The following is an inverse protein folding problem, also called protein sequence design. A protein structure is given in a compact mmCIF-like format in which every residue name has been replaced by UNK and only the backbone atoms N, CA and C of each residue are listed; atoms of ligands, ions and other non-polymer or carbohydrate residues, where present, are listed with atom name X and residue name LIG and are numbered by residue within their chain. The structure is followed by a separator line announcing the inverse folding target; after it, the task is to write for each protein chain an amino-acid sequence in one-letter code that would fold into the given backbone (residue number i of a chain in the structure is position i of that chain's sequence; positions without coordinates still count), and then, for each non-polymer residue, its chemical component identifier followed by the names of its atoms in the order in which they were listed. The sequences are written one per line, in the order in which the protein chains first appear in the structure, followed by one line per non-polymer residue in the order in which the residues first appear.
data_IF_019580290689
#
_entry.id   IF_019580290689
#
_cell.length_a   1.000
_cell.length_b   1.000
_cell.length_c   1.000
_cell.angle_alpha   90.00
_cell.angle_beta   90.00
_cell.angle_gamma   90.00
#
_symmetry.space_group_name_H-M   'P 1'
#
loop_
_entity.id
_entity.type
_entity.pdbx_description
1 polymer ?
#
# COMPACT_ATOMS: atom_id res chain seq x y z
N UNK A 1 -3.04 -33.00 -25.38
CA UNK A 1 -3.89 -31.96 -25.49
C UNK A 1 -3.82 -31.35 -24.14
N UNK A 2 -2.71 -30.13 -23.79
CA UNK A 2 -2.66 -29.67 -22.35
C UNK A 2 -3.88 -28.31 -22.07
N UNK A 3 -4.93 -28.55 -21.46
CA UNK A 3 -5.21 -27.39 -21.27
C UNK A 3 -4.82 -26.41 -20.37
N UNK A 4 -4.60 -25.32 -20.73
CA UNK A 4 -3.62 -24.21 -20.22
C UNK A 4 -4.38 -23.73 -19.25
N UNK A 5 -4.56 -24.07 -18.32
CA UNK A 5 -5.34 -23.92 -16.95
C UNK A 5 -5.47 -21.79 -16.58
N UNK A 6 -6.54 -21.48 -17.12
CA UNK A 6 -6.47 -19.79 -16.88
C UNK A 6 -5.92 -19.21 -15.36
N UNK A 7 -5.27 -18.70 -14.99
CA UNK A 7 -4.43 -18.22 -13.67
C UNK A 7 -5.58 -17.49 -13.22
N UNK A 8 -6.19 -17.97 -12.08
CA UNK A 8 -7.17 -16.78 -11.18
C UNK A 8 -6.49 -15.45 -10.50
N UNK A 9 -7.40 -14.59 -11.00
CA UNK A 9 -6.59 -13.16 -10.76
C UNK A 9 -7.64 -12.51 -9.37
N UNK A 10 -6.71 -11.94 -8.68
CA UNK A 10 -7.00 -10.97 -7.10
C UNK A 10 -6.60 -9.72 -7.56
N UNK A 11 -7.74 -8.79 -6.70
CA UNK A 11 -7.18 -7.52 -7.10
C UNK A 11 -6.13 -7.21 -5.68
N UNK A 12 -5.65 -6.17 -5.50
CA UNK A 12 -4.84 -5.69 -4.94
C UNK A 12 -5.43 -5.70 -3.37
N UNK A 13 -6.91 -5.18 -3.28
CA UNK A 13 -7.30 -4.85 -1.87
C UNK A 13 -7.29 -6.58 -1.09
N UNK A 14 -7.75 -7.59 -2.07
CA UNK A 14 -8.19 -8.44 -1.66
C UNK A 14 -6.65 -9.77 -1.05
N UNK A 15 -5.66 -9.32 -1.98
CA UNK A 15 -4.35 -9.61 -1.54
C UNK A 15 -4.14 -9.03 -0.30
N UNK A 16 -3.94 -7.78 0.09
CA UNK A 16 -3.78 -7.04 1.05
C UNK A 16 -4.76 -7.63 2.73
N UNK A 17 -5.94 -7.90 2.18
CA UNK A 17 -6.72 -8.24 3.56
C UNK A 17 -6.57 -9.87 3.45
N UNK A 18 -5.98 -10.70 3.20
CA UNK A 18 -5.91 -12.07 3.28
C UNK A 18 -4.30 -11.79 3.90
N UNK A 19 -3.51 -11.19 3.28
CA UNK A 19 -1.77 -10.63 4.06
C UNK A 19 -2.26 -9.86 5.88
N UNK A 20 -3.43 -9.09 5.90
CA UNK A 20 -3.45 -8.67 7.29
C UNK A 20 -3.94 -9.55 8.28
N UNK A 21 -4.65 -10.68 7.98
CA UNK A 21 -5.19 -11.79 8.54
C UNK A 21 -3.99 -12.66 9.19
N UNK A 22 -3.28 -13.09 8.30
CA UNK A 22 -1.77 -13.47 8.70
C UNK A 22 -1.15 -13.00 9.81
N UNK A 23 -1.09 -11.46 9.26
CA UNK A 23 -0.21 -10.82 10.12
C UNK A 23 -1.03 -10.60 11.84
N UNK A 24 -1.87 -10.73 11.40
CA UNK A 24 -2.94 -10.61 13.07
C UNK A 24 -2.88 -11.64 13.57
N UNK A 25 -2.05 -13.12 13.24
CA UNK A 25 -1.71 -13.97 14.07
C UNK A 25 -2.38 -15.34 13.63
N UNK A 26 -3.36 -15.23 12.51
CA UNK A 26 -4.02 -16.28 11.80
C UNK A 26 -3.19 -17.38 11.42
N UNK A 27 -3.03 -18.49 11.21
CA UNK A 27 -2.63 -19.49 11.00
C UNK A 27 -3.01 -19.22 8.86
N UNK A 28 -1.71 -19.35 7.97
CA UNK A 28 -2.18 -19.73 7.06
C UNK A 28 -2.86 -20.60 6.11
N UNK A 29 -2.83 -21.54 7.02
CA UNK A 29 -3.38 -23.00 6.36
C UNK A 29 -5.19 -22.53 6.60
N UNK A 30 -5.09 -22.03 8.07
CA UNK A 30 -7.14 -21.45 7.95
C UNK A 30 -7.06 -20.38 7.17
N UNK A 31 -6.62 -19.41 6.63
CA UNK A 31 -6.75 -18.68 6.23
C UNK A 31 -6.78 -18.60 4.89
N UNK A 32 -6.11 -19.63 4.21
CA UNK A 32 -6.21 -19.77 2.93
C UNK A 32 -7.40 -20.94 2.32
N UNK A 33 -7.69 -22.01 3.58
CA UNK A 33 -8.91 -22.60 3.46
C UNK A 33 -10.38 -21.74 3.59
N UNK A 34 -10.31 -20.40 4.48
CA UNK A 34 -11.30 -19.86 4.62
C UNK A 34 -11.84 -18.95 3.53
N UNK A 35 -10.68 -18.35 2.33
CA UNK A 35 -10.61 -17.77 1.53
C UNK A 35 -10.47 -18.64 0.31
N UNK A 36 -10.41 -19.43 0.56
CA UNK A 36 -10.93 -20.52 -0.93
C UNK A 36 -9.82 -20.51 -1.50
N UNK A 37 -8.46 -20.17 -1.09
CA UNK A 37 -7.29 -19.73 -2.05
C UNK A 37 -6.45 -21.05 -1.58
N UNK A 38 -5.42 -21.54 -2.83
CA UNK A 38 -4.27 -22.44 -2.74
C UNK A 38 -2.74 -21.48 -1.50
N UNK A 39 -3.14 -22.25 -0.25
CA UNK A 39 -1.44 -22.40 0.76
C UNK A 39 -0.70 -21.55 -0.22
N UNK A 40 -0.03 -21.74 -1.10
CA UNK A 40 0.90 -21.24 -2.02
C UNK A 40 0.65 -19.76 -2.63
N UNK A 41 -0.64 -19.53 -3.04
CA UNK A 41 -0.83 -18.45 -3.45
C UNK A 41 -0.58 -17.24 -2.24
N UNK A 42 -1.54 -17.79 -0.89
CA UNK A 42 -0.89 -16.89 0.13
C UNK A 42 -0.06 -16.69 0.72
N UNK A 43 1.22 -17.57 0.83
CA UNK A 43 2.74 -17.92 0.96
C UNK A 43 3.72 -16.30 0.25
N UNK A 44 2.92 -16.91 -1.18
CA UNK A 44 3.80 -15.83 -2.16
C UNK A 44 3.44 -14.32 -1.88
N UNK A 45 2.02 -13.95 -1.18
CA UNK A 45 1.74 -13.14 -1.24
C UNK A 45 2.35 -12.15 -0.03
N UNK A 46 2.14 -13.24 0.94
CA UNK A 46 2.91 -12.38 2.30
C UNK A 46 4.39 -12.09 1.92
N UNK A 47 4.80 -13.30 1.04
CA UNK A 47 6.37 -12.78 0.70
C UNK A 47 6.76 -11.37 -0.15
N UNK A 48 6.21 -11.35 -1.06
CA UNK A 48 5.72 -10.03 -1.54
C UNK A 48 5.45 -9.14 -1.28
N UNK A 49 4.80 -8.98 -0.01
CA UNK A 49 4.39 -8.03 0.71
C UNK A 49 5.65 -7.40 1.69
N UNK A 50 6.25 -8.34 2.54
CA UNK A 50 7.35 -8.27 2.88
C UNK A 50 8.45 -7.64 1.85
N UNK A 51 8.63 -7.88 0.91
CA UNK A 51 9.57 -7.40 -0.11
C UNK A 51 9.10 -5.95 -0.77
N UNK A 52 7.86 -5.32 -0.35
CA UNK A 52 7.37 -4.02 -0.89
C UNK A 52 6.71 -4.01 -2.27
N UNK A 53 6.46 -5.76 -2.93
CA UNK A 53 6.08 -5.87 -4.68
C UNK A 53 4.50 -6.79 -4.44
N UNK A 54 4.06 -6.33 -3.74
CA UNK A 54 2.53 -7.20 -3.80
C UNK A 54 1.72 -6.39 -4.71
N UNK A 55 1.57 -6.76 -5.49
CA UNK A 55 0.54 -5.80 -6.70
C UNK A 55 -0.60 -6.89 -6.85
N UNK A 56 -1.69 -6.12 -7.15
CA UNK A 56 -3.03 -6.76 -7.86
C UNK A 56 -3.53 -6.97 -9.37
N UNK A 57 -4.45 -7.72 -9.15
CA UNK A 57 -4.75 -8.22 -10.81
C UNK A 57 -4.97 -6.86 -11.61
N UNK A 58 -4.70 -7.05 -12.98
CA UNK A 58 -5.15 -5.48 -13.48
C UNK A 58 -4.40 -4.43 -13.16
N UNK A 59 -3.99 -4.13 -12.21
CA UNK A 59 -2.71 -3.15 -12.03
C UNK A 59 -1.60 -3.34 -12.43
N UNK A 60 -1.14 -2.17 -13.58
CA UNK A 60 0.06 -2.45 -14.00
C UNK A 60 1.39 -2.10 -12.41
N UNK A 61 2.49 -2.88 -12.61
CA UNK A 61 3.27 -2.12 -11.20
C UNK A 61 3.57 -0.89 -11.51
N UNK A 62 3.42 -0.40 -10.54
CA UNK A 62 3.63 0.86 -10.41
C UNK A 62 4.97 1.46 -10.38
N UNK A 63 5.70 2.07 -11.26
CA UNK A 63 6.99 2.29 -11.43
C UNK A 63 7.87 2.79 -10.19
N UNK A 64 8.97 2.42 -9.66
CA UNK A 64 9.83 3.17 -8.87
C UNK A 64 9.48 4.61 -9.32
N UNK A 65 9.31 5.25 -9.80
CA UNK A 65 9.58 6.56 -10.19
C UNK A 65 7.86 6.97 -9.90
N UNK A 66 7.33 6.48 -9.85
CA UNK A 66 5.88 6.82 -9.39
C UNK A 66 5.55 6.78 -7.99
N UNK A 67 6.41 5.75 -7.53
CA UNK A 67 6.16 6.11 -6.10
C UNK A 67 7.09 7.14 -5.36
N UNK A 68 7.98 7.52 -5.76
CA UNK A 68 8.90 8.70 -5.51
C UNK A 68 8.31 9.87 -6.18
N UNK A 69 7.45 9.88 -7.10
CA UNK A 69 6.53 11.05 -7.42
C UNK A 69 5.56 11.03 -6.18
N UNK A 70 4.99 10.35 -6.05
CA UNK A 70 3.69 10.61 -4.98
C UNK A 70 4.49 10.74 -3.66
N UNK A 71 5.27 10.22 -3.15
CA UNK A 71 6.03 10.88 -1.90
C UNK A 71 6.26 12.27 -1.98
N UNK A 72 7.29 12.62 -3.38
CA UNK A 72 7.64 13.85 -2.97
C UNK A 72 6.57 14.80 -2.91
N UNK A 73 5.17 14.55 -3.81
CA UNK A 73 3.90 15.37 -3.92
C UNK A 73 3.56 15.17 -2.29
N UNK A 74 3.52 14.57 -1.29
CA UNK A 74 3.23 14.25 -0.09
C UNK A 74 4.12 15.37 0.83
N UNK A 75 5.37 14.96 0.69
CA UNK A 75 6.32 16.25 1.35
C UNK A 75 5.98 17.38 0.84
N UNK A 76 6.33 17.96 -0.19
CA UNK A 76 5.92 19.37 -0.64
C UNK A 76 4.60 19.87 -0.16
N UNK A 77 3.86 19.11 -0.24
CA UNK A 77 2.44 19.61 0.47
C UNK A 77 2.50 19.86 2.14
N UNK A 78 3.36 18.51 2.48
CA UNK A 78 3.91 19.16 4.23
C UNK A 78 4.51 20.29 4.47
N UNK A 79 5.25 20.61 3.67
CA UNK A 79 6.25 21.49 3.80
C UNK A 79 5.56 22.90 3.41
N UNK A 80 4.62 22.96 2.19
CA UNK A 80 3.58 23.96 2.12
C UNK A 80 3.23 24.54 3.20
N UNK A 81 2.17 23.16 4.02
CA UNK A 81 1.49 23.55 4.96
C UNK A 81 2.10 24.04 6.01
N UNK A 82 3.25 23.12 6.36
CA UNK A 82 4.14 23.99 7.79
C UNK A 82 4.78 25.56 7.37
N UNK A 83 5.57 26.00 6.02
CA UNK A 83 5.47 27.44 5.80
C UNK A 83 4.37 28.19 5.82
N UNK A 84 2.98 27.86 5.83
CA UNK A 84 2.02 28.66 6.04
C UNK A 84 1.92 28.83 7.09
N UNK A 85 1.67 28.04 7.78
CA UNK A 85 1.85 28.04 9.50
C UNK A 85 2.44 28.63 10.13
N UNK A 86 4.02 28.87 9.76
CA UNK A 86 4.93 29.53 10.21
C UNK A 86 4.44 31.10 9.63
N UNK A 87 4.02 31.59 8.54
CA UNK A 87 3.87 32.70 7.89
C UNK A 87 2.49 33.85 8.65
N UNK A 88 1.52 32.72 8.76
CA UNK A 88 0.60 33.30 9.75
C UNK A 88 0.91 33.52 11.14
N UNK A 89 1.96 32.80 11.70
CA UNK A 89 2.19 32.83 13.43
C UNK A 89 3.13 34.29 13.05
N UNK A 90 3.77 34.10 12.02
CA UNK A 90 4.66 35.31 11.77
C UNK A 90 3.78 36.94 11.57
N UNK A 91 3.14 36.71 11.15
CA UNK A 91 2.22 37.76 10.66
C UNK A 91 1.29 38.12 11.96
N UNK A 92 0.89 37.12 12.92
CA UNK A 92 0.12 37.19 14.34
C UNK A 92 0.85 38.50 14.98
N UNK A 93 2.22 37.65 15.39
CA UNK A 93 3.53 38.34 16.06
C UNK A 93 3.72 39.98 16.25
N UNK A 94 3.69 40.31 14.06
CA UNK A 94 3.82 41.15 13.49
C UNK A 94 2.86 42.55 13.86
N UNK A 95 1.46 42.06 14.09
CA UNK A 95 0.27 43.06 14.79
C UNK A 95 0.33 43.02 15.70
N UNK A 96 0.55 42.06 16.96
CA UNK A 96 0.79 42.57 18.34
C UNK A 96 1.54 43.59 18.89
N UNK A 97 2.90 43.76 18.05
CA UNK A 97 3.91 44.60 18.34
C UNK A 97 4.10 46.19 17.93
N UNK A 98 2.89 46.55 17.65
CA UNK A 98 2.44 47.62 17.05
C UNK A 98 1.52 48.60 18.17
#
# INVERSE_FOLDING_TARGET
MTSKTKRAQYTLEFKLEAVRLVKSGQSMAVVSATLGIRAQTLHNWVKAEREGKLTGAGMKPVSPEQMELARLRAEVARLKMERDILKKAAAYFAKESV
#
